data_IF_225578286551
#
_entry.id   IF_225578286551
#
_cell.length_a   1.000
_cell.length_b   1.000
_cell.length_c   1.000
_cell.angle_alpha   90.00
_cell.angle_beta   90.00
_cell.angle_gamma   90.00
#
_symmetry.space_group_name_H-M   'P 1'
#
loop_
_entity.id
_entity.type
_entity.pdbx_description
1 polymer ?
#
# COMPACT_ATOMS: atom_id res chain seq x y z
N UNK A 1 -1.46 22.62 9.98
CA UNK A 1 -2.43 22.70 9.59
C UNK A 1 -2.86 21.90 9.36
N UNK A 2 -4.35 21.54 9.76
CA UNK A 2 -5.03 20.28 9.76
C UNK A 2 -5.56 19.89 8.15
N UNK A 3 -5.11 18.69 7.28
CA UNK A 3 -5.60 18.58 6.30
C UNK A 3 -7.08 18.35 6.01
N UNK A 4 -7.72 18.44 5.26
CA UNK A 4 -8.90 18.43 4.43
C UNK A 4 -9.53 17.35 4.56
N UNK A 5 -10.25 17.18 5.81
CA UNK A 5 -11.10 15.75 5.99
C UNK A 5 -11.52 15.10 4.86
N UNK A 6 -11.07 13.56 4.11
CA UNK A 6 -11.29 12.36 3.44
C UNK A 6 -12.47 11.59 3.57
N UNK A 7 -12.82 11.56 5.31
CA UNK A 7 -13.34 10.84 5.53
C UNK A 7 -14.69 11.38 6.58
N UNK A 8 -15.60 10.60 6.83
CA UNK A 8 -16.74 11.20 8.24
C UNK A 8 -16.58 10.74 9.62
N UNK A 9 -14.93 9.65 9.53
CA UNK A 9 -15.10 8.92 11.04
C UNK A 9 -13.40 9.77 10.70
N UNK A 10 -13.12 10.42 9.98
CA UNK A 10 -11.53 10.90 10.45
C UNK A 10 -11.03 12.02 11.65
N UNK A 11 -10.57 11.54 12.58
CA UNK A 11 -9.59 12.04 13.53
C UNK A 11 -8.82 12.76 13.30
N UNK A 12 -8.63 13.80 13.89
CA UNK A 12 -7.61 15.18 13.48
C UNK A 12 -6.53 14.53 14.19
N UNK A 13 -5.70 14.53 13.37
CA UNK A 13 -3.83 14.00 13.82
C UNK A 13 -2.99 14.79 13.31
N UNK A 14 -2.84 15.64 14.48
CA UNK A 14 -1.57 16.70 14.49
C UNK A 14 -0.32 16.55 14.74
N UNK A 15 0.68 17.34 14.42
CA UNK A 15 1.75 17.16 14.92
C UNK A 15 2.16 16.90 16.36
N UNK A 16 1.61 17.65 17.17
CA UNK A 16 1.24 17.68 18.58
C UNK A 16 1.03 16.56 19.30
N UNK A 17 -0.09 15.88 18.85
CA UNK A 17 -0.40 14.23 18.98
C UNK A 17 0.42 13.31 18.95
N UNK A 18 1.00 13.65 17.47
CA UNK A 18 2.12 11.97 17.37
C UNK A 18 3.26 12.38 17.93
N UNK A 19 3.22 13.95 18.48
CA UNK A 19 4.74 14.21 19.62
C UNK A 19 4.78 13.65 20.60
N UNK A 20 3.47 13.52 21.34
CA UNK A 20 3.20 12.92 22.58
C UNK A 20 3.54 11.50 21.89
N UNK A 21 2.40 10.53 21.47
CA UNK A 21 2.81 9.46 20.87
C UNK A 21 3.86 8.95 20.85
N UNK A 22 4.78 9.55 20.24
CA UNK A 22 6.21 8.90 20.09
C UNK A 22 7.00 9.41 21.51
N UNK A 23 6.73 10.19 21.84
CA UNK A 23 7.32 10.39 23.82
C UNK A 23 6.74 9.53 24.52
N UNK A 24 5.91 9.32 24.89
CA UNK A 24 4.97 8.15 25.69
C UNK A 24 5.55 6.87 25.12
N UNK A 25 5.80 6.04 23.96
CA UNK A 25 6.12 4.67 23.22
C UNK A 25 7.48 4.60 22.88
N UNK A 26 8.28 5.76 22.60
CA UNK A 26 9.69 5.50 22.35
C UNK A 26 10.65 6.79 22.58
N UNK A 27 10.48 6.65 24.15
CA UNK A 27 11.22 8.04 24.59
C UNK A 27 12.69 7.99 24.02
N UNK A 28 12.86 7.32 23.07
CA UNK A 28 14.64 7.53 22.66
C UNK A 28 14.55 8.40 21.69
N UNK A 29 13.52 8.37 20.78
CA UNK A 29 12.84 9.21 19.94
C UNK A 29 12.23 10.77 20.16
N UNK A 30 11.68 10.50 21.43
CA UNK A 30 11.40 12.38 21.54
C UNK A 30 12.14 13.61 21.58
N UNK A 31 11.68 14.48 20.96
CA UNK A 31 12.40 15.46 20.43
C UNK A 31 13.23 15.91 19.11
N UNK A 32 13.18 14.80 18.60
CA UNK A 32 13.32 14.58 16.92
C UNK A 32 12.15 15.36 16.28
N UNK A 33 12.99 16.10 15.29
CA UNK A 33 12.41 17.07 14.24
C UNK A 33 11.26 15.94 13.63
N UNK A 34 9.97 16.88 13.74
CA UNK A 34 8.47 16.00 13.45
C UNK A 34 7.99 16.70 12.67
N UNK A 35 7.56 16.63 11.52
CA UNK A 35 6.35 17.32 10.39
C UNK A 35 5.72 16.33 9.31
N UNK A 36 4.65 17.26 9.40
CA UNK A 36 3.53 16.18 8.61
C UNK A 36 3.58 16.36 7.44
N UNK A 37 3.77 14.77 6.54
CA UNK A 37 3.94 14.73 5.11
C UNK A 37 2.60 14.99 4.46
N UNK A 38 2.45 15.93 2.95
CA UNK A 38 1.72 15.87 2.17
C UNK A 38 1.74 14.57 1.97
N UNK A 39 0.49 13.64 1.95
CA UNK A 39 0.59 12.49 1.02
C UNK A 39 -1.18 12.65 0.21
N UNK A 40 -1.03 11.75 -0.82
CA UNK A 40 -1.95 11.00 -1.43
C UNK A 40 -2.59 10.32 -0.85
N UNK A 41 -2.25 9.32 -0.02
CA UNK A 41 -2.82 8.39 0.49
C UNK A 41 -4.04 8.78 1.25
N UNK A 42 -5.14 7.67 1.38
CA UNK A 42 -6.22 8.15 1.87
C UNK A 42 -6.41 7.60 3.60
N UNK A 43 -5.85 6.64 3.71
CA UNK A 43 -6.15 5.71 4.91
C UNK A 43 -5.06 6.37 6.08
N UNK A 44 -3.85 6.50 5.67
CA UNK A 44 -3.06 6.96 6.42
C UNK A 44 -2.45 8.31 6.21
N UNK A 45 -2.57 8.93 7.98
CA UNK A 45 -1.54 10.22 7.66
C UNK A 45 0.02 9.63 8.13
N UNK A 46 0.86 10.66 7.35
CA UNK A 46 2.09 10.27 7.58
C UNK A 46 3.26 11.62 7.90
N UNK A 47 4.19 10.50 8.96
CA UNK A 47 4.53 12.28 9.38
C UNK A 47 6.36 11.74 9.45
N UNK A 48 7.31 12.64 9.27
CA UNK A 48 8.44 12.36 8.72
C UNK A 48 9.23 12.78 10.28
N UNK A 49 9.84 11.68 10.93
CA UNK A 49 10.14 11.76 12.15
C UNK A 49 12.00 11.45 12.06
N UNK A 50 13.02 12.60 12.72
CA UNK A 50 13.87 12.84 12.20
C UNK A 50 14.26 13.12 10.56
N UNK A 51 15.58 12.20 10.58
CA UNK A 51 16.29 12.18 9.24
C UNK A 51 15.76 11.11 8.49
N UNK A 52 15.08 9.74 9.51
CA UNK A 52 15.51 9.00 8.69
C UNK A 52 14.34 7.64 9.15
N UNK A 53 13.22 8.37 9.51
CA UNK A 53 11.60 7.42 9.77
C UNK A 53 10.73 8.39 9.47
N UNK A 54 9.75 7.37 9.29
CA UNK A 54 8.52 8.05 8.84
C UNK A 54 7.35 6.97 9.81
N UNK A 55 6.35 8.08 10.63
CA UNK A 55 4.88 7.65 11.59
C UNK A 55 4.23 7.50 10.57
N UNK A 56 3.35 6.60 10.67
CA UNK A 56 2.58 6.10 9.77
C UNK A 56 1.26 5.76 11.12
N UNK A 57 0.25 6.79 11.04
CA UNK A 57 -1.62 6.60 11.50
C UNK A 57 -2.54 6.24 10.43
N UNK A 58 -3.17 5.23 11.38
CA UNK A 58 -4.50 4.84 10.24
C UNK A 58 -5.17 6.14 10.83
N UNK A 59 -6.20 6.69 9.55
CA UNK A 59 -6.89 7.96 9.44
C UNK A 59 -8.54 7.47 9.95
N UNK A 60 -9.12 6.35 10.00
CA UNK A 60 -9.89 5.33 10.13
C UNK A 60 -10.25 4.03 10.46
N UNK A 61 -10.80 3.64 11.11
CA UNK A 61 -10.62 1.91 11.81
C UNK A 61 -10.80 0.93 11.03
N UNK A 62 -11.11 0.94 9.42
CA UNK A 62 -10.57 -0.04 8.62
C UNK A 62 -8.82 0.28 8.02
N UNK A 63 -8.34 1.48 8.28
CA UNK A 63 -7.44 1.53 7.41
C UNK A 63 -5.85 0.79 8.65
N UNK A 64 -6.51 0.23 10.04
CA UNK A 64 -5.88 -0.53 11.14
C UNK A 64 -5.27 -1.69 10.54
N UNK A 65 -6.24 -2.46 9.68
CA UNK A 65 -5.68 -3.76 9.59
C UNK A 65 -4.86 -3.73 8.63
N UNK A 66 -4.57 -2.59 7.51
CA UNK A 66 -3.27 -2.25 6.73
C UNK A 66 -1.96 -2.52 7.29
N UNK A 67 -2.31 -1.78 8.52
CA UNK A 67 -0.91 -1.50 9.44
C UNK A 67 -0.50 -2.42 10.28
N UNK A 68 -1.58 -3.25 11.17
CA UNK A 68 -1.29 -4.87 11.09
C UNK A 68 -0.69 -5.84 10.57
N UNK A 69 -0.58 -5.94 9.08
CA UNK A 69 -0.60 -6.45 7.89
C UNK A 69 0.78 -6.39 7.54
N UNK A 70 1.25 -4.58 7.26
CA UNK A 70 2.42 -4.63 7.08
C UNK A 70 3.38 -4.82 8.20
N UNK A 71 3.23 -5.00 10.15
CA UNK A 71 3.97 -5.24 10.53
C UNK A 71 4.33 -6.65 10.50
N UNK A 72 3.34 -7.40 10.08
CA UNK A 72 3.58 -8.92 10.10
C UNK A 72 4.03 -9.24 8.89
N UNK A 73 4.29 -8.55 7.21
CA UNK A 73 4.71 -9.26 6.51
C UNK A 73 5.62 -8.92 6.11
N UNK A 74 6.54 -7.57 5.56
CA UNK A 74 7.36 -6.78 5.88
C UNK A 74 8.85 -7.82 6.00
N UNK A 75 8.95 -7.90 7.32
CA UNK A 75 9.89 -8.57 7.90
C UNK A 75 10.01 -10.07 7.55
N UNK A 76 9.04 -10.82 6.96
CA UNK A 76 8.89 -11.97 6.26
C UNK A 76 9.19 -11.76 4.72
N UNK A 77 9.27 -10.36 4.12
CA UNK A 77 9.17 -10.49 2.68
C UNK A 77 10.82 -9.51 1.96
N UNK A 78 10.75 -8.90 3.05
CA UNK A 78 11.98 -7.88 2.83
C UNK A 78 13.27 -8.37 1.83
N UNK A 79 13.39 -9.55 3.38
CA UNK A 79 14.80 -9.79 2.63
C UNK A 79 14.77 -10.23 1.84
N UNK A 80 13.79 -11.23 0.74
CA UNK A 80 14.00 -11.90 -0.11
C UNK A 80 13.77 -11.11 -1.45
N UNK A 81 13.75 -9.48 -1.45
CA UNK A 81 13.34 -8.59 -2.13
C UNK A 81 14.53 -8.08 -2.93
N UNK A 82 14.77 -7.54 -4.34
CA UNK A 82 15.85 -6.58 -4.92
C UNK A 82 16.08 -5.19 -4.67
N UNK A 83 14.59 -4.76 -4.39
CA UNK A 83 14.62 -3.23 -3.94
C UNK A 83 14.15 -3.27 -2.62
N UNK A 84 14.31 -2.11 -1.96
CA UNK A 84 14.49 -1.97 -0.65
C UNK A 84 13.00 -1.65 -0.34
N UNK A 85 12.12 -2.36 1.11
CA UNK A 85 10.94 -2.01 1.65
C UNK A 85 10.69 -1.64 2.75
N UNK A 86 10.06 -0.58 3.35
CA UNK A 86 9.84 -0.37 4.77
C UNK A 86 9.98 -1.09 5.83
N UNK A 87 11.43 -0.66 6.71
CA UNK A 87 11.67 -1.73 7.93
C UNK A 87 10.65 -1.00 8.95
N UNK A 88 9.67 -2.02 9.78
CA UNK A 88 9.08 -1.83 10.65
C UNK A 88 10.04 -1.89 11.84
N UNK A 89 10.17 -0.74 12.24
CA UNK A 89 10.91 0.15 13.27
C UNK A 89 10.77 0.11 15.01
N UNK A 90 8.83 0.50 14.88
CA UNK A 90 8.39 -0.11 16.09
C UNK A 90 6.84 0.28 15.79
N UNK A 91 6.00 -0.85 17.01
CA UNK A 91 4.64 -0.77 16.68
C UNK A 91 4.31 0.49 17.78
N UNK A 92 3.79 1.28 17.20
CA UNK A 92 2.45 2.20 18.80
C UNK A 92 1.41 1.33 18.61
N UNK A 93 1.07 1.49 20.55
CA UNK A 93 -0.55 1.49 20.78
C UNK A 93 -1.54 2.93 20.57
N UNK A 94 -2.91 2.32 21.06
CA UNK A 94 -3.44 3.61 21.02
C UNK A 94 -3.20 4.21 22.73
N UNK A 95 -3.44 5.81 22.54
CA UNK A 95 -3.04 6.09 23.42
C UNK A 95 -2.85 7.86 22.86
N UNK A 96 -2.82 8.97 24.19
CA UNK A 96 -3.03 10.44 24.27
C UNK A 96 -4.55 10.58 23.00
N UNK A 97 -5.52 10.04 22.97
CA UNK A 97 -6.75 10.06 22.84
C UNK A 97 -6.84 9.21 21.20
N UNK A 98 -5.96 8.76 21.10
CA UNK A 98 -5.47 8.15 19.50
C UNK A 98 -5.75 6.95 19.78
N UNK A 99 -6.91 6.40 19.12
CA UNK A 99 -7.86 5.38 19.45
C UNK A 99 -7.00 3.98 18.74
N UNK A 100 -5.89 3.61 17.86
CA UNK A 100 -5.59 3.11 17.01
C UNK A 100 -3.82 2.66 17.22
N UNK A 101 -4.00 1.61 16.81
CA UNK A 101 -2.36 0.68 16.43
C UNK A 101 -1.57 2.22 15.92
N UNK A 102 -0.63 2.05 15.32
CA UNK A 102 0.04 2.90 14.48
C UNK A 102 1.67 2.24 14.27
N UNK A 103 2.26 2.82 13.43
CA UNK A 103 3.72 2.25 13.51
C UNK A 103 5.08 3.27 12.96
N UNK A 104 6.00 3.21 13.33
CA UNK A 104 7.11 3.92 12.92
C UNK A 104 8.04 3.10 11.93
N UNK A 105 7.67 3.26 10.73
CA UNK A 105 9.49 2.86 9.62
C UNK A 105 10.24 3.77 9.29
N UNK A 106 11.30 2.85 8.37
CA UNK A 106 12.89 3.32 7.70
C UNK A 106 11.99 4.53 7.21
N UNK A 107 12.57 5.13 6.92
CA UNK A 107 12.64 6.23 5.02
C UNK A 107 13.11 5.78 4.73
N UNK A 108 12.85 5.88 3.14
CA UNK A 108 13.37 5.13 1.75
C UNK A 108 13.51 6.66 1.19
N UNK A 109 14.95 6.68 0.54
CA UNK A 109 14.77 7.97 0.06
C UNK A 109 14.00 7.74 -2.00
N UNK A 110 13.90 8.61 -2.61
CA UNK A 110 13.52 8.39 -3.86
C UNK A 110 12.71 9.06 -4.12
N UNK A 111 11.97 9.32 -5.45
CA UNK A 111 10.60 9.88 -5.69
C UNK A 111 9.85 8.53 -6.78
N UNK A 112 8.73 9.11 -6.58
CA UNK A 112 7.87 8.66 -7.54
C UNK A 112 7.81 8.52 -8.80
N UNK A 113 7.85 7.60 -10.14
CA UNK A 113 7.99 7.91 -11.35
C UNK A 113 6.92 8.40 -12.09
N UNK A 114 7.35 9.37 -13.16
CA UNK A 114 5.97 9.99 -13.97
C UNK A 114 5.96 9.38 -15.04
N UNK A 115 5.00 8.73 -15.48
CA UNK A 115 4.22 8.64 -16.75
C UNK A 115 5.12 9.64 -17.84
N UNK A 116 5.39 9.05 -18.86
CA UNK A 116 6.32 10.25 -20.12
C UNK A 116 7.15 10.72 -19.72
N UNK A 117 7.81 10.63 -18.06
CA UNK A 117 8.84 11.42 -17.71
C UNK A 117 10.21 10.54 -17.66
N UNK A 118 10.06 9.22 -17.64
CA UNK A 118 11.12 8.06 -17.58
C UNK A 118 12.00 8.48 -19.10
N UNK A 119 13.79 9.15 -19.14
CA UNK A 119 14.45 8.99 -19.97
C UNK A 119 14.60 7.55 -20.70
N UNK A 120 15.04 6.40 -19.61
CA UNK A 120 15.08 4.99 -20.05
C UNK A 120 14.23 4.01 -19.25
N UNK A 121 12.92 4.04 -19.88
CA UNK A 121 11.74 3.22 -19.22
C UNK A 121 11.44 2.14 -19.06
N UNK A 122 12.55 1.45 -20.14
CA UNK A 122 12.50 -0.04 -20.23
C UNK A 122 13.56 -0.62 -19.00
N UNK A 123 14.35 -0.12 -18.38
CA UNK A 123 15.43 0.08 -17.27
C UNK A 123 14.56 -0.38 -15.79
N UNK A 124 13.66 0.47 -15.65
CA UNK A 124 12.50 0.57 -14.74
C UNK A 124 11.70 -0.85 -14.60
N UNK A 125 11.60 -1.08 -16.59
CA UNK A 125 10.31 -2.41 -16.63
C UNK A 125 10.93 -3.30 -15.66
N UNK A 126 12.30 -3.60 -16.51
CA UNK A 126 13.25 -4.81 -15.97
C UNK A 126 13.64 -5.16 -14.52
N UNK A 127 14.06 -3.99 -13.73
CA UNK A 127 14.10 -4.13 -11.98
C UNK A 127 12.32 -4.48 -11.44
N UNK A 128 11.30 -3.88 -12.15
CA UNK A 128 9.86 -4.15 -11.78
C UNK A 128 9.74 -5.67 -12.38
N UNK A 129 9.84 -6.36 -13.15
CA UNK A 129 10.07 -7.85 -13.23
C UNK A 129 10.89 -8.23 -12.68
N UNK A 130 12.29 -7.99 -12.53
CA UNK A 130 13.14 -9.04 -11.32
C UNK A 130 12.06 -8.84 -9.81
N UNK A 131 11.76 -7.64 -9.57
CA UNK A 131 11.06 -7.39 -8.54
C UNK A 131 10.16 -8.39 -8.22
N UNK A 132 9.05 -8.57 -9.18
CA UNK A 132 8.21 -9.34 -9.19
C UNK A 132 7.92 -10.64 -8.86
N UNK A 133 9.37 -11.38 -10.00
CA UNK A 133 9.62 -12.40 -9.93
C UNK A 133 10.43 -12.94 -8.63
N UNK A 134 11.27 -11.76 -7.70
CA UNK A 134 11.71 -11.82 -6.57
C UNK A 134 10.43 -12.25 -5.95
N UNK A 135 9.40 -11.37 -5.59
CA UNK A 135 8.22 -11.82 -4.47
C UNK A 135 7.48 -13.08 -4.80
N UNK A 136 7.49 -13.34 -5.75
CA UNK A 136 6.55 -14.47 -6.14
C UNK A 136 7.63 -15.95 -5.84
N UNK A 137 8.96 -15.79 -5.94
CA UNK A 137 9.71 -16.91 -5.39
C UNK A 137 9.82 -17.66 -4.20
N UNK A 138 9.48 -16.44 -2.91
CA UNK A 138 9.06 -16.43 -1.51
C UNK A 138 8.18 -17.77 -1.29
N UNK A 139 8.18 -18.59 -0.40
CA UNK A 139 7.37 -19.32 0.10
C UNK A 139 6.13 -18.95 0.52
N UNK A 140 4.68 -19.29 -0.46
CA UNK A 140 3.47 -18.58 0.01
C UNK A 140 3.06 -19.17 1.03
N UNK A 141 2.67 -20.45 1.25
CA UNK A 141 2.66 -21.70 2.28
C UNK A 141 1.91 -21.00 3.60
N UNK A 142 2.54 -20.06 3.87
CA UNK A 142 2.27 -19.30 5.32
C UNK A 142 1.50 -17.96 5.02
N UNK A 143 1.40 -17.23 3.62
CA UNK A 143 0.30 -15.94 3.38
C UNK A 143 -0.50 -15.91 3.81
N UNK A 144 -1.00 -14.58 3.45
CA UNK A 144 -2.53 -14.43 3.60
C UNK A 144 -3.14 -14.53 2.40
N UNK A 145 -4.20 -14.83 2.40
CA UNK A 145 -4.80 -14.94 1.09
C UNK A 145 -5.00 -13.16 0.48
N UNK A 146 -4.76 -13.01 -0.58
CA UNK A 146 -4.58 -11.73 -1.29
C UNK A 146 -6.02 -11.45 -1.74
N UNK A 147 -6.64 -10.56 -0.98
CA UNK A 147 -8.04 -9.97 -1.11
C UNK A 147 -8.28 -9.35 -2.94
N UNK A 148 -7.48 -8.86 -3.17
CA UNK A 148 -7.34 -8.44 -4.84
C UNK A 148 -6.30 -9.56 -5.54
N UNK A 149 -6.15 -10.35 -5.47
CA UNK A 149 -5.58 -11.97 -6.13
C UNK A 149 -6.47 -12.44 -6.26
N UNK A 150 -7.83 -12.57 -6.35
CA UNK A 150 -8.95 -13.40 -6.08
C UNK A 150 -9.58 -13.52 -7.66
N UNK A 151 -10.22 -14.59 -8.01
CA UNK A 151 -10.58 -14.83 -9.44
C UNK A 151 -11.36 -13.83 -9.87
N UNK A 152 -11.59 -13.30 -10.64
CA UNK A 152 -12.57 -12.33 -11.40
C UNK A 152 -14.26 -12.50 -11.08
N UNK A 153 -14.79 -13.61 -11.05
CA UNK A 153 -16.27 -13.65 -10.65
C UNK A 153 -16.60 -13.26 -9.32
N UNK A 154 -15.43 -13.31 -8.43
CA UNK A 154 -15.95 -13.01 -6.98
C UNK A 154 -15.80 -11.44 -6.71
N UNK A 155 -16.19 -10.54 -8.10
CA UNK A 155 -16.32 -9.39 -7.68
C UNK A 155 -17.21 -8.52 -8.94
N UNK A 156 -18.34 -10.32 -9.53
CA UNK A 156 -19.08 -9.91 -10.21
C UNK A 156 -20.75 -9.15 -9.56
N UNK A 157 -21.10 -9.57 -8.28
CA UNK A 157 -21.51 -8.73 -7.73
C UNK A 157 -21.78 -7.67 -7.58
N UNK A 158 -20.06 -7.09 -6.82
CA UNK A 158 -20.12 -5.52 -6.66
C UNK A 158 -20.21 -4.96 -8.17
N UNK A 159 -19.27 -5.45 -9.29
CA UNK A 159 -19.53 -4.61 -10.39
C UNK A 159 -21.11 -4.49 -11.09
N UNK A 160 -21.80 -5.87 -10.42
CA UNK A 160 -23.23 -5.06 -11.41
C UNK A 160 -24.19 -4.43 -10.56
N UNK A 161 -23.77 -4.00 -8.79
CA UNK A 161 -24.34 -3.46 -8.35
C UNK A 161 -23.71 -1.60 -8.46
N UNK A 162 -22.35 -1.58 -8.53
CA UNK A 162 -21.91 -0.17 -9.54
C UNK A 162 -22.55 0.13 -10.65
N UNK A 163 -22.90 -0.79 -11.73
CA UNK A 163 -23.89 -0.42 -12.46
C UNK A 163 -24.92 -0.07 -12.85
N UNK A 164 -25.67 -0.99 -11.73
CA UNK A 164 -27.01 0.07 -11.65
C UNK A 164 -27.02 1.49 -11.07
N UNK A 165 -26.20 1.52 -10.18
CA UNK A 165 -25.63 3.04 -10.01
C UNK A 165 -25.50 4.00 -10.48
N UNK A 166 -24.15 3.25 -11.66
CA UNK A 166 -23.64 4.15 -12.59
C UNK A 166 -24.79 4.60 -14.32
N UNK A 167 -26.13 3.98 -13.85
CA UNK A 167 -27.16 4.02 -15.24
C UNK A 167 -27.52 5.39 -15.45
N UNK A 168 -27.32 5.75 -16.76
CA UNK A 168 -27.91 6.85 -17.25
C UNK A 168 -26.54 7.87 -17.45
N UNK A 169 -25.31 7.36 -16.49
CA UNK A 169 -24.18 8.52 -16.33
C UNK A 169 -22.91 7.80 -17.33
N UNK A 170 -23.09 6.13 -17.47
CA UNK A 170 -22.24 5.93 -18.78
C UNK A 170 -22.79 5.06 -19.51
N UNK A 171 -22.41 4.45 -20.76
CA UNK A 171 -22.24 3.10 -21.59
C UNK A 171 -22.48 2.19 -20.81
N UNK A 172 -23.25 1.79 -19.63
CA UNK A 172 -23.16 0.51 -18.82
C UNK A 172 -23.64 -0.69 -19.78
N UNK A 173 -23.89 -0.88 -20.83
CA UNK A 173 -24.06 -2.01 -21.82
C UNK A 173 -22.82 -2.70 -22.34
N UNK A 174 -22.34 -1.57 -23.11
CA UNK A 174 -20.80 -2.03 -23.01
C UNK A 174 -19.96 -1.78 -21.75
N UNK A 175 -19.87 -1.40 -21.04
CA UNK A 175 -19.35 -1.99 -19.87
C UNK A 175 -19.65 -3.58 -19.39
N UNK A 176 -20.77 -3.72 -19.48
CA UNK A 176 -21.52 -5.10 -19.05
C UNK A 176 -21.17 -5.86 -20.11
N UNK A 177 -21.13 -5.63 -21.35
CA UNK A 177 -20.70 -6.69 -22.51
C UNK A 177 -19.51 -7.18 -22.45
N UNK A 178 -18.49 -6.03 -22.06
CA UNK A 178 -16.62 -6.21 -21.27
C UNK A 178 -16.60 -7.14 -19.78
N UNK A 179 -17.66 -6.68 -19.39
CA UNK A 179 -16.96 -7.69 -18.25
C UNK A 179 -17.59 -9.18 -18.46
N UNK A 180 -18.88 -9.43 -19.07
CA UNK A 180 -19.51 -10.89 -19.25
C UNK A 180 -17.96 -11.23 -20.22
N UNK A 181 -17.38 -10.38 -21.26
CA UNK A 181 -16.41 -10.55 -22.42
C UNK A 181 -14.64 -10.99 -20.63
N UNK A 182 -14.52 -10.48 -20.03
CA UNK A 182 -13.38 -10.80 -19.18
C UNK A 182 -13.91 -12.07 -18.49
N UNK A 183 -15.22 -11.99 -17.64
CA UNK A 183 -15.70 -13.22 -17.27
C UNK A 183 -15.73 -14.44 -17.51
N UNK A 184 -15.50 -14.82 -18.73
CA UNK A 184 -15.01 -16.07 -19.58
C UNK A 184 -13.87 -16.29 -20.05
N UNK A 185 -12.94 -15.01 -19.64
CA UNK A 185 -11.14 -15.52 -19.25
C UNK A 185 -10.91 -16.77 -18.52
N UNK A 186 -10.07 -17.71 -18.95
CA UNK A 186 -9.54 -19.02 -17.44
C UNK A 186 -9.24 -18.07 -16.21
N UNK A 187 -9.58 -18.15 -15.53
CA UNK A 187 -9.05 -18.38 -14.30
C UNK A 187 -7.54 -18.68 -14.10
N UNK A 188 -6.69 -18.32 -13.55
CA UNK A 188 -5.13 -18.48 -12.75
C UNK A 188 -5.26 -19.72 -12.30
N UNK A 189 -4.47 -20.54 -13.48
CA UNK A 189 -4.53 -21.96 -13.16
C UNK A 189 -3.12 -22.59 -12.52
N UNK A 190 -2.23 -21.69 -12.18
CA UNK A 190 -0.81 -21.95 -10.92
C UNK A 190 -0.88 -22.07 -9.92
N UNK A 191 0.05 -22.60 -8.80
CA UNK A 191 -0.65 -22.68 -7.45
C UNK A 191 -0.30 -21.09 -6.97
N UNK A 192 -1.12 -20.30 -6.49
CA UNK A 192 -1.23 -19.05 -5.77
C UNK A 192 0.35 -18.81 -5.33
N UNK A 193 0.55 -17.17 -5.54
CA UNK A 193 2.03 -16.87 -4.86
C UNK A 193 1.78 -15.24 -4.74
N UNK A 194 3.07 -15.12 -3.85
CA UNK A 194 2.56 -13.71 -3.50
C UNK A 194 2.70 -12.63 -4.32
N UNK A 195 1.65 -11.64 -4.34
CA UNK A 195 1.67 -10.03 -5.33
C UNK A 195 1.98 -9.06 -4.18
N UNK A 196 1.96 -7.86 -4.47
CA UNK A 196 2.10 -6.93 -3.63
C UNK A 196 0.63 -6.42 -3.83
N UNK A 197 -0.34 -6.72 -5.15
CA UNK A 197 -1.89 -6.15 -4.54
C UNK A 197 -2.12 -4.91 -4.80
N UNK A 198 -0.97 -3.86 -4.75
CA UNK A 198 -1.38 -2.62 -5.20
C UNK A 198 0.26 -1.64 -6.01
N UNK A 199 0.82 -2.39 -6.71
CA UNK A 199 2.03 -2.23 -7.29
C UNK A 199 2.04 -1.23 -8.41
N UNK A 200 1.24 0.51 -7.91
CA UNK A 200 1.25 1.39 -8.72
C UNK A 200 2.31 2.31 -9.01
N UNK A 201 2.43 3.24 -9.17
CA UNK A 201 3.57 4.04 -9.65
C UNK A 201 3.91 4.83 -8.29
N UNK A 202 2.83 5.34 -7.71
CA UNK A 202 2.73 5.81 -6.17
C UNK A 202 3.20 5.31 -5.05
N UNK A 203 3.35 4.07 -5.67
CA UNK A 203 4.20 2.84 -4.50
C UNK A 203 5.21 2.30 -4.90
N UNK A 204 6.07 2.78 -5.82
CA UNK A 204 7.25 3.12 -6.43
C UNK A 204 8.22 3.96 -5.70
N UNK A 205 9.57 3.86 -5.62
CA UNK A 205 10.58 5.02 -5.25
C UNK A 205 11.49 4.34 -6.36
N UNK A 206 12.01 5.59 -7.06
CA UNK A 206 13.41 5.65 -8.02
C UNK A 206 14.37 6.77 -7.64
N UNK A 207 15.84 6.11 -8.66
CA UNK A 207 16.57 7.43 -8.84
C UNK A 207 16.92 6.96 -9.84
N UNK A 208 17.83 8.01 -10.38
CA UNK A 208 17.97 7.80 -12.36
C UNK A 208 17.30 7.09 -12.90
N UNK A 209 16.23 6.84 -12.95
CA UNK A 209 15.15 5.55 -13.17
C UNK A 209 15.34 4.49 -13.55
N UNK A 210 16.36 3.93 -12.25
CA UNK A 210 15.74 2.79 -11.39
C UNK A 210 15.31 2.42 -10.33
N UNK A 211 14.27 1.26 -9.85
CA UNK A 211 13.77 1.26 -8.99
C UNK A 211 15.03 1.20 -7.35
N UNK A 212 14.57 1.88 -6.41
CA UNK A 212 15.15 1.88 -5.25
C UNK A 212 14.40 1.34 -4.12
N UNK A 213 13.28 1.29 -4.16
CA UNK A 213 11.80 0.93 -3.42
C UNK A 213 11.05 0.85 -3.66
N UNK A 214 10.14 -0.42 -2.48
CA UNK A 214 8.60 -0.60 -3.15
C UNK A 214 8.02 -0.06 -1.91
N UNK A 215 6.77 0.57 -1.91
CA UNK A 215 6.16 0.78 -0.31
C UNK A 215 5.01 0.05 -0.08
N UNK A 216 3.84 0.62 1.06
CA UNK A 216 2.87 0.62 0.95
C UNK A 216 2.42 -1.20 1.05
N UNK A 217 2.80 -2.12 1.71
CA UNK A 217 2.20 -3.49 1.65
C UNK A 217 1.18 -3.77 1.90
N UNK A 218 0.25 -2.67 2.81
CA UNK A 218 -1.03 -2.91 3.32
C UNK A 218 -1.77 -4.19 2.66
N UNK A 219 -2.03 -4.37 1.16
CA UNK A 219 -2.17 -5.50 0.17
C UNK A 219 -1.79 -6.58 0.47
N UNK A 220 -0.45 -6.97 0.54
CA UNK A 220 0.50 -7.69 0.05
C UNK A 220 -0.22 -9.12 0.47
N UNK A 221 -0.21 -10.47 -0.50
CA UNK A 221 -0.70 -11.16 -0.10
C UNK A 221 -0.62 -12.47 -0.95
N UNK A 222 -1.68 -13.55 -0.79
CA UNK A 222 -0.97 -14.93 -1.86
C UNK A 222 -2.40 -14.84 -2.63
N UNK A 223 -1.99 -15.30 -3.64
CA UNK A 223 -3.27 -15.41 -4.78
C UNK A 223 -2.79 -15.65 -6.49
N UNK A 224 -3.78 -14.92 -7.53
CA UNK A 224 -3.56 -14.56 -8.34
C UNK A 224 -2.52 -13.71 -8.96
N UNK A 225 -1.40 -13.97 -9.23
CA UNK A 225 -0.16 -12.84 -9.91
C UNK A 225 -0.40 -11.74 -10.62
N UNK A 226 -1.44 -11.33 -11.77
CA UNK A 226 -1.89 -10.97 -13.10
C UNK A 226 -2.41 -9.72 -11.40
N UNK A 227 -2.89 -9.76 -10.77
CA UNK A 227 -3.09 -8.16 -9.96
C UNK A 227 -1.61 -7.54 -9.67
N UNK A 228 -0.48 -7.85 -9.76
CA UNK A 228 0.76 -7.00 -10.17
C UNK A 228 0.43 -6.20 -11.45
N UNK A 229 0.17 -6.22 -12.59
CA UNK A 229 0.12 -6.08 -13.96
C UNK A 229 -0.84 -5.04 -14.28
N UNK A 230 -1.77 -5.02 -13.46
CA UNK A 230 -3.05 -3.67 -13.71
C UNK A 230 -2.49 -2.41 -13.25
#
# INVERSE_FOLDING_TARGET
MCAVRMHEDEVDIDVSLVGRLIAGRFPRWAGLPLRRLESSGTENAMFRLGADKVVRLPRHPRAVEGITHELRWLPRLAPGLPAAAPEPLGRGEPGEDFPWPWAVYSWLDGRNPVPGMLEEPRLLAEDLGTYVTALRRIDAAKGPIGYRGVPLAARDRFMREALAQLAGRIDTAAVTDLWEQALRAPEYAGPPVWAHGDLMAGNLLVSSGRLTAVIDYGTVGVGDPAVDLI
#
